data_IF_283953335246
#
_entry.id   IF_283953335246
#
_cell.length_a   1.000
_cell.length_b   1.000
_cell.length_c   1.000
_cell.angle_alpha   90.00
_cell.angle_beta   90.00
_cell.angle_gamma   90.00
#
_symmetry.space_group_name_H-M   'P 1'
#
loop_
_entity.id
_entity.type
_entity.pdbx_description
1 polymer ?
#
# COMPACT_ATOMS: atom_id res chain seq x y z
N UNK A 1 0.55 -54.04 32.33
CA UNK A 1 0.35 -54.87 31.14
C UNK A 1 1.42 -53.85 30.47
N UNK A 2 2.67 -54.67 29.91
CA UNK A 2 3.52 -55.38 29.08
C UNK A 2 3.52 -55.27 27.95
N UNK A 3 4.76 -55.58 27.04
CA UNK A 3 5.05 -56.12 25.95
C UNK A 3 5.31 -54.73 24.67
N UNK A 4 6.23 -53.85 24.82
CA UNK A 4 7.80 -54.69 24.45
C UNK A 4 7.97 -55.28 22.58
N UNK A 5 8.53 -54.83 21.65
CA UNK A 5 9.53 -55.08 21.15
C UNK A 5 10.17 -54.18 20.31
N UNK A 6 11.22 -54.04 20.34
CA UNK A 6 12.61 -54.80 20.22
C UNK A 6 13.40 -54.48 18.49
N UNK A 7 14.51 -53.59 18.93
CA UNK A 7 15.77 -53.53 17.44
C UNK A 7 16.34 -55.03 17.53
N UNK A 8 16.97 -55.01 16.32
CA UNK A 8 18.05 -55.62 16.06
C UNK A 8 18.28 -56.06 14.67
N UNK A 9 18.62 -56.17 13.57
CA UNK A 9 20.48 -55.65 13.48
C UNK A 9 20.80 -56.57 12.36
N UNK A 10 21.78 -56.57 11.82
CA UNK A 10 22.86 -57.62 11.16
C UNK A 10 22.54 -58.60 10.05
N UNK A 11 23.02 -58.32 8.81
CA UNK A 11 24.27 -58.36 8.35
C UNK A 11 24.52 -59.86 7.87
N UNK A 12 25.10 -60.27 6.55
CA UNK A 12 26.05 -61.01 6.14
C UNK A 12 25.92 -61.65 4.78
N UNK A 13 26.24 -61.21 3.70
CA UNK A 13 27.01 -62.08 2.48
C UNK A 13 27.43 -63.08 2.82
N UNK A 14 26.93 -64.09 1.83
CA UNK A 14 27.70 -65.14 0.94
C UNK A 14 27.30 -65.47 -0.51
N UNK A 15 28.59 -65.09 -1.37
CA UNK A 15 28.77 -65.63 -2.79
C UNK A 15 29.04 -67.29 -2.78
N UNK A 16 28.67 -67.61 -3.66
CA UNK A 16 29.47 -68.80 -4.80
C UNK A 16 29.49 -68.22 -6.41
N UNK A 17 30.32 -68.45 -6.68
CA UNK A 17 30.85 -68.56 -8.48
C UNK A 17 30.80 -69.38 -9.14
N UNK A 18 30.37 -69.23 -10.37
CA UNK A 18 30.12 -70.07 -11.12
C UNK A 18 30.75 -69.84 -13.22
N UNK A 19 31.46 -70.10 -13.03
CA UNK A 19 32.00 -69.46 -14.55
C UNK A 19 31.74 -70.02 -15.74
N UNK A 20 31.63 -69.32 -16.28
CA UNK A 20 32.05 -69.67 -18.25
C UNK A 20 31.05 -70.09 -19.42
N UNK A 21 30.98 -69.46 -20.54
CA UNK A 21 31.09 -70.13 -21.81
C UNK A 21 29.45 -69.39 -22.50
N UNK A 22 30.23 -68.63 -23.68
CA UNK A 22 29.86 -68.06 -25.01
C UNK A 22 28.61 -68.24 -25.55
N UNK A 23 27.74 -67.34 -25.67
CA UNK A 23 27.53 -67.34 -27.12
C UNK A 23 25.83 -68.11 -27.56
N UNK A 24 24.69 -67.92 -27.71
CA UNK A 24 23.66 -67.84 -28.42
C UNK A 24 22.44 -66.87 -28.34
N UNK A 25 22.32 -66.16 -29.04
CA UNK A 25 21.22 -65.01 -29.58
C UNK A 25 19.85 -65.58 -29.28
N UNK A 26 19.00 -65.06 -28.11
CA UNK A 26 17.64 -64.99 -28.54
C UNK A 26 17.12 -63.49 -27.84
N UNK A 27 16.01 -63.32 -28.99
CA UNK A 27 15.61 -61.60 -28.94
C UNK A 27 14.37 -61.90 -27.92
N UNK A 28 14.64 -60.90 -27.02
CA UNK A 28 13.05 -61.14 -25.95
C UNK A 28 12.86 -59.66 -25.58
N UNK A 29 11.77 -58.78 -25.80
CA UNK A 29 11.24 -56.97 -25.87
C UNK A 29 11.67 -56.76 -24.27
N UNK A 30 12.48 -55.70 -24.35
CA UNK A 30 12.40 -54.65 -23.26
C UNK A 30 11.56 -53.79 -23.26
N UNK A 31 10.50 -53.98 -22.62
CA UNK A 31 9.70 -52.74 -22.37
C UNK A 31 10.35 -51.75 -21.40
N UNK A 32 11.48 -50.63 -21.96
CA UNK A 32 11.82 -50.37 -21.30
C UNK A 32 11.15 -48.94 -20.64
N UNK A 33 10.20 -48.94 -19.65
CA UNK A 33 10.22 -48.26 -18.89
C UNK A 33 10.94 -46.52 -19.05
N UNK A 34 10.24 -45.98 -18.80
CA UNK A 34 10.70 -44.71 -19.64
C UNK A 34 10.41 -43.81 -17.88
N UNK A 35 11.95 -44.04 -17.71
CA UNK A 35 12.08 -43.75 -15.96
C UNK A 35 11.53 -41.64 -16.47
N UNK A 36 10.15 -41.45 -15.62
CA UNK A 36 10.00 -39.97 -15.67
C UNK A 36 10.92 -39.00 -15.17
N UNK A 37 11.78 -38.48 -15.78
CA UNK A 37 12.95 -37.35 -15.26
C UNK A 37 12.16 -36.89 -14.61
N UNK A 38 11.91 -36.41 -13.57
CA UNK A 38 11.28 -35.53 -12.52
C UNK A 38 12.23 -34.22 -12.36
N UNK A 39 11.64 -33.32 -13.08
CA UNK A 39 12.10 -32.01 -13.13
C UNK A 39 12.43 -31.14 -12.60
N UNK A 40 13.72 -31.54 -12.00
CA UNK A 40 14.06 -30.52 -10.74
C UNK A 40 13.79 -28.93 -10.84
N UNK A 41 12.53 -28.57 -10.00
CA UNK A 41 12.60 -27.36 -9.82
C UNK A 41 13.14 -26.63 -9.73
N UNK A 42 13.94 -25.63 -10.78
CA UNK A 42 14.84 -24.44 -9.99
C UNK A 42 13.97 -23.61 -9.03
N UNK A 43 14.16 -23.44 -7.75
CA UNK A 43 13.60 -22.59 -6.79
C UNK A 43 14.35 -21.39 -7.07
N UNK A 44 13.28 -20.47 -6.94
CA UNK A 44 13.41 -18.99 -7.26
C UNK A 44 14.35 -18.36 -5.57
N UNK A 45 15.03 -17.27 -6.26
CA UNK A 45 15.51 -16.61 -5.11
C UNK A 45 14.31 -15.46 -4.22
N UNK A 46 14.49 -14.93 -3.48
CA UNK A 46 13.33 -14.24 -2.44
C UNK A 46 13.68 -12.68 -3.33
N UNK A 47 14.84 -12.15 -3.79
CA UNK A 47 14.69 -11.44 -4.87
C UNK A 47 14.36 -11.32 -6.22
N UNK A 48 14.38 -12.39 -7.02
CA UNK A 48 13.41 -12.91 -8.20
C UNK A 48 12.36 -12.74 -7.59
N UNK A 49 11.72 -13.34 -6.59
CA UNK A 49 10.20 -13.71 -6.53
C UNK A 49 9.67 -12.00 -6.42
N UNK A 50 10.42 -11.24 -5.54
CA UNK A 50 10.11 -9.47 -5.35
C UNK A 50 10.12 -8.89 -6.90
N UNK A 51 10.92 -9.27 -7.53
CA UNK A 51 10.78 -8.66 -8.51
C UNK A 51 9.80 -9.05 -9.38
N UNK A 52 10.10 -10.19 -9.90
CA UNK A 52 8.22 -11.01 -10.78
C UNK A 52 7.11 -10.59 -10.16
N UNK A 53 7.10 -10.35 -9.14
CA UNK A 53 5.52 -9.52 -8.41
C UNK A 53 5.62 -8.19 -8.73
N UNK A 54 6.49 -7.41 -8.18
CA UNK A 54 6.87 -5.91 -8.50
C UNK A 54 6.49 -5.71 -9.84
N UNK A 55 6.99 -6.37 -10.81
CA UNK A 55 7.37 -5.79 -12.67
C UNK A 55 6.06 -6.54 -13.10
N UNK A 56 5.38 -7.29 -12.13
CA UNK A 56 4.00 -7.81 -13.24
C UNK A 56 2.99 -6.35 -12.19
N UNK A 57 2.71 -5.87 -11.25
CA UNK A 57 2.41 -5.03 -10.92
C UNK A 57 2.21 -3.95 -11.59
N UNK A 58 3.73 -3.51 -11.28
CA UNK A 58 3.74 -2.03 -12.07
C UNK A 58 3.08 -1.67 -13.63
N UNK A 59 3.97 -3.02 -14.47
CA UNK A 59 3.38 -3.57 -15.98
C UNK A 59 1.72 -3.42 -16.30
N UNK A 60 1.20 -3.83 -15.11
CA UNK A 60 -0.33 -3.50 -14.99
C UNK A 60 -1.03 -2.25 -14.76
N UNK A 61 -0.63 -2.04 -13.63
CA UNK A 61 -0.90 -0.31 -13.02
C UNK A 61 -0.52 0.72 -14.17
N UNK A 62 0.30 0.78 -14.76
CA UNK A 62 1.17 1.25 -16.01
C UNK A 62 0.57 1.11 -17.68
N UNK A 63 -0.12 -0.18 -17.43
CA UNK A 63 -0.66 -0.28 -19.33
C UNK A 63 -2.40 0.09 -19.01
N UNK A 64 -2.90 0.14 -17.44
CA UNK A 64 -4.05 0.59 -17.41
C UNK A 64 -4.15 2.51 -17.36
N UNK A 65 -3.16 2.89 -16.97
CA UNK A 65 -3.19 4.05 -17.04
C UNK A 65 -2.80 4.68 -18.17
N UNK A 66 -1.82 4.36 -19.01
CA UNK A 66 -1.45 4.48 -20.13
C UNK A 66 -2.52 4.53 -21.44
N UNK A 67 -3.47 3.40 -21.28
CA UNK A 67 -4.36 2.71 -22.16
C UNK A 67 -5.54 3.71 -21.62
N UNK A 68 -5.76 4.17 -20.33
CA UNK A 68 -6.82 5.39 -20.16
C UNK A 68 -6.29 6.79 -20.85
N UNK A 69 -5.51 7.42 -21.06
CA UNK A 69 -5.11 8.11 -21.15
C UNK A 69 -5.01 8.32 -22.82
N UNK A 70 -4.85 7.42 -23.16
CA UNK A 70 -4.65 6.86 -25.10
C UNK A 70 -6.21 7.20 -25.83
N UNK A 71 -6.86 6.76 -24.55
CA UNK A 71 -8.42 6.37 -24.99
C UNK A 71 -9.47 7.07 -24.41
N UNK A 72 -8.78 8.35 -23.63
CA UNK A 72 -9.90 9.16 -22.93
C UNK A 72 -10.77 8.36 -22.10
N UNK A 73 -9.91 7.49 -21.16
CA UNK A 73 -11.44 6.34 -20.40
C UNK A 73 -11.35 7.15 -19.03
N UNK A 74 -12.70 7.06 -18.77
CA UNK A 74 -13.29 8.19 -17.75
C UNK A 74 -14.58 7.83 -17.55
N UNK A 75 -15.33 8.03 -16.10
CA UNK A 75 -16.66 7.47 -15.83
C UNK A 75 -17.73 7.83 -17.35
N UNK A 76 -17.31 9.24 -17.98
CA UNK A 76 -18.89 9.24 -19.28
C UNK A 76 -17.63 8.34 -20.11
N UNK A 77 -16.87 7.99 -20.55
CA UNK A 77 -16.40 7.31 -21.75
C UNK A 77 -16.03 5.81 -20.79
N UNK A 78 -16.66 4.91 -20.94
CA UNK A 78 -15.81 3.65 -20.06
C UNK A 78 -14.89 2.94 -20.70
N UNK A 79 -14.20 2.15 -19.97
CA UNK A 79 -13.43 1.47 -20.39
C UNK A 79 -13.57 0.56 -21.45
N UNK A 80 -13.10 0.41 -22.87
CA UNK A 80 -13.54 -0.79 -23.44
C UNK A 80 -12.38 -2.12 -23.46
N UNK A 81 -12.90 -2.88 -22.40
CA UNK A 81 -12.37 -3.85 -22.13
C UNK A 81 -11.43 -5.00 -23.53
N UNK A 82 -12.21 -5.13 -24.68
CA UNK A 82 -11.64 -5.61 -25.50
C UNK A 82 -10.42 -4.90 -26.18
N UNK A 83 -10.55 -3.21 -25.62
CA UNK A 83 -8.89 -2.64 -26.34
C UNK A 83 -7.89 -3.32 -25.13
N UNK A 84 -8.17 -3.11 -23.63
CA UNK A 84 -7.24 -3.12 -23.24
C UNK A 84 -6.79 -4.41 -22.85
N UNK A 85 -7.84 -5.69 -22.76
CA UNK A 85 -7.22 -6.99 -22.48
C UNK A 85 -6.16 -7.93 -23.42
N UNK A 86 -5.96 -7.07 -24.46
CA UNK A 86 -4.35 -7.72 -25.37
C UNK A 86 -3.39 -7.49 -24.87
N UNK A 87 -3.35 -5.96 -24.62
CA UNK A 87 -2.14 -5.15 -23.65
C UNK A 87 -1.95 -5.82 -22.68
N UNK A 88 -2.68 -6.12 -21.49
CA UNK A 88 -2.94 -7.34 -20.04
C UNK A 88 -1.89 -8.30 -20.03
N UNK A 89 -2.56 -9.40 -21.28
CA UNK A 89 -2.18 -10.76 -21.52
C UNK A 89 -0.45 -11.02 -21.24
N UNK A 90 0.26 -10.19 -21.68
CA UNK A 90 1.90 -10.54 -21.21
C UNK A 90 2.06 -10.80 -19.84
N UNK A 91 1.16 -9.96 -18.66
CA UNK A 91 1.52 -9.92 -17.67
C UNK A 91 0.51 -10.86 -16.77
N UNK A 92 -0.56 -11.30 -17.63
CA UNK A 92 -1.46 -11.72 -16.58
C UNK A 92 -1.98 -13.06 -17.36
N UNK A 93 -2.55 -14.17 -16.42
CA UNK A 93 -3.41 -15.18 -17.34
C UNK A 93 -4.52 -14.90 -17.95
N UNK A 94 -5.29 -15.56 -18.81
CA UNK A 94 -6.27 -15.38 -19.57
C UNK A 94 -7.54 -15.26 -18.56
N UNK A 95 -7.45 -16.27 -17.66
CA UNK A 95 -8.59 -16.37 -16.77
C UNK A 95 -8.85 -15.29 -15.61
N UNK A 96 -7.62 -14.64 -15.39
CA UNK A 96 -7.48 -13.38 -14.28
C UNK A 96 -8.14 -12.25 -14.60
N UNK A 97 -7.44 -12.02 -16.32
CA UNK A 97 -8.02 -10.92 -17.33
C UNK A 97 -9.62 -10.91 -17.13
N UNK A 98 -10.03 -11.68 -17.66
CA UNK A 98 -11.58 -12.27 -18.34
C UNK A 98 -12.76 -11.90 -16.45
N UNK A 99 -11.58 -11.74 -15.16
CA UNK A 99 -12.71 -11.75 -13.95
C UNK A 99 -12.23 -10.68 -13.26
N UNK A 100 -10.98 -10.68 -12.66
CA UNK A 100 -10.76 -9.86 -11.23
C UNK A 100 -10.23 -8.29 -12.30
N UNK A 101 -9.56 -8.64 -13.51
CA UNK A 101 -9.03 -7.81 -14.53
C UNK A 101 -9.79 -6.60 -14.59
N UNK A 102 -11.28 -7.39 -15.29
CA UNK A 102 -12.27 -7.22 -15.91
C UNK A 102 -13.18 -6.18 -14.95
N UNK A 103 -13.17 -6.33 -13.90
CA UNK A 103 -14.17 -5.95 -12.43
C UNK A 103 -13.15 -4.68 -12.35
N UNK A 104 -12.09 -4.90 -12.13
CA UNK A 104 -11.17 -3.71 -11.59
C UNK A 104 -11.01 -2.42 -12.89
N UNK A 105 -11.13 -3.16 -14.14
CA UNK A 105 -10.97 -1.90 -15.15
C UNK A 105 -12.69 -0.96 -15.39
N UNK A 106 -13.42 -1.42 -14.76
CA UNK A 106 -14.80 -1.29 -14.70
C UNK A 106 -14.64 -0.05 -14.01
N UNK A 107 -14.06 -0.06 -12.65
CA UNK A 107 -14.10 1.11 -11.58
C UNK A 107 -13.05 2.00 -11.54
N UNK A 108 -11.52 1.48 -12.16
CA UNK A 108 -10.14 1.91 -12.33
C UNK A 108 -10.34 3.54 -12.54
N UNK A 109 -11.24 3.98 -13.68
CA UNK A 109 -11.67 5.36 -14.29
C UNK A 109 -12.72 5.92 -13.66
N UNK A 110 -12.73 5.77 -12.51
CA UNK A 110 -14.24 6.08 -11.68
C UNK A 110 -13.61 7.80 -11.42
N UNK A 111 -12.73 7.85 -11.09
CA UNK A 111 -12.07 9.37 -11.26
C UNK A 111 -12.48 9.41 -9.48
N UNK A 112 -12.47 8.45 -8.93
CA UNK A 112 -12.28 8.48 -7.43
C UNK A 112 -11.04 8.48 -6.91
N UNK A 113 -10.96 8.72 -5.42
CA UNK A 113 -9.67 8.83 -4.94
C UNK A 113 -9.07 7.55 -4.49
N UNK A 114 -9.69 6.35 -4.58
CA UNK A 114 -9.28 5.38 -4.54
C UNK A 114 -7.93 4.51 -5.08
N UNK A 115 -7.42 4.02 -4.37
CA UNK A 115 -6.23 3.28 -4.25
C UNK A 115 -6.40 1.79 -4.69
N UNK A 116 -6.26 1.81 -6.03
CA UNK A 116 -6.64 -0.21 -6.95
C UNK A 116 -4.98 -1.02 -6.58
N UNK A 117 -4.26 -0.14 -6.52
CA UNK A 117 -2.54 -0.53 -6.59
C UNK A 117 -1.86 -1.25 -5.30
N UNK A 118 -1.65 -2.66 -5.38
CA UNK A 118 -1.26 -3.20 -3.99
C UNK A 118 0.34 -2.32 -3.53
N UNK A 119 0.33 -1.43 -2.19
CA UNK A 119 1.62 -1.11 -2.04
C UNK A 119 2.18 -2.12 -0.77
N UNK A 120 2.95 -3.12 -0.94
CA UNK A 120 3.79 -4.32 -0.91
C UNK A 120 4.76 -3.99 0.13
N UNK A 121 4.81 -4.49 0.93
CA UNK A 121 6.15 -3.97 1.98
C UNK A 121 7.21 -5.67 1.78
N UNK A 122 8.28 -5.51 1.53
CA UNK A 122 9.84 -6.38 1.16
C UNK A 122 10.36 -6.65 1.80
N UNK A 123 9.93 -6.22 3.21
CA UNK A 123 11.14 -6.00 4.21
C UNK A 123 11.01 -6.90 5.49
N UNK A 124 8.92 -6.98 5.74
CA UNK A 124 8.33 -7.79 6.63
C UNK A 124 7.46 -8.84 6.23
N UNK A 125 7.41 -9.86 6.42
CA UNK A 125 6.33 -10.91 6.32
C UNK A 125 5.93 -10.67 4.77
N UNK A 126 6.95 -10.58 4.27
CA UNK A 126 7.12 -11.11 2.50
C UNK A 126 7.63 -12.24 2.66
N UNK A 127 6.52 -13.32 1.76
CA UNK A 127 6.63 -15.16 2.13
C UNK A 127 6.23 -15.36 0.68
N UNK A 128 6.97 -16.41 0.15
CA UNK A 128 6.43 -17.47 -1.10
C UNK A 128 6.57 -18.84 -1.00
N UNK A 129 6.21 -19.03 -1.46
CA UNK A 129 6.35 -20.91 -2.39
C UNK A 129 6.06 -21.27 -3.51
N UNK A 130 6.91 -22.12 -4.25
CA UNK A 130 7.14 -22.09 -5.48
C UNK A 130 6.55 -23.89 -5.16
N UNK A 131 5.57 -24.21 -5.09
CA UNK A 131 5.11 -25.28 -5.13
C UNK A 131 5.20 -26.56 -6.04
N UNK A 132 5.33 -25.87 -7.65
CA UNK A 132 5.59 -26.37 -8.79
C UNK A 132 6.39 -25.82 -9.70
N UNK A 133 7.22 -25.92 -11.09
CA UNK A 133 7.93 -25.21 -11.14
C UNK A 133 7.36 -24.00 -12.14
N UNK A 134 6.12 -23.73 -12.54
CA UNK A 134 5.12 -23.24 -13.59
C UNK A 134 3.98 -22.26 -11.90
N UNK A 135 3.86 -22.11 -10.73
CA UNK A 135 3.07 -22.05 -9.75
C UNK A 135 3.81 -21.15 -8.68
N UNK A 136 3.72 -19.94 -8.39
CA UNK A 136 4.16 -19.49 -7.49
C UNK A 136 3.11 -18.80 -6.73
N UNK A 137 3.02 -18.96 -5.35
CA UNK A 137 2.77 -18.55 -4.41
C UNK A 137 2.84 -17.81 -3.22
N UNK A 138 2.67 -15.73 -3.46
CA UNK A 138 3.39 -14.97 -2.46
C UNK A 138 2.00 -14.41 -1.86
N UNK A 139 2.69 -13.94 -0.33
CA UNK A 139 2.33 -13.00 0.63
C UNK A 139 3.03 -11.71 0.95
N UNK A 140 2.02 -11.39 0.81
CA UNK A 140 2.81 -9.83 1.39
C UNK A 140 2.06 -8.89 2.19
N UNK A 141 2.83 -7.99 3.44
CA UNK A 141 1.83 -6.74 3.89
C UNK A 141 2.17 -5.59 3.29
N UNK A 142 0.52 -4.70 3.52
CA UNK A 142 0.79 -3.50 3.00
C UNK A 142 0.12 -3.10 4.40
N UNK A 143 1.34 -2.58 5.08
CA UNK A 143 0.61 -1.88 6.54
C UNK A 143 -0.22 -0.19 6.21
N UNK A 144 -0.73 -0.52 7.22
CA UNK A 144 -1.46 0.78 7.59
C UNK A 144 -1.00 1.96 7.18
N UNK A 145 -1.64 3.12 6.76
CA UNK A 145 -0.67 4.52 6.50
C UNK A 145 -1.94 5.31 7.36
N UNK A 146 -1.27 6.53 7.58
CA UNK A 146 -2.22 7.43 8.49
C UNK A 146 -3.18 7.63 7.49
N UNK A 147 -3.95 7.87 6.66
CA UNK A 147 -4.92 8.31 6.20
C UNK A 147 -5.74 6.87 6.13
N UNK A 148 -5.85 5.76 5.62
CA UNK A 148 -6.49 4.69 5.97
C UNK A 148 -6.78 3.89 7.28
N UNK A 149 -5.64 4.24 7.60
CA UNK A 149 -5.04 3.34 9.43
C UNK A 149 -5.62 1.88 9.43
N UNK A 150 -5.54 1.35 7.99
CA UNK A 150 -5.87 -0.21 7.81
C UNK A 150 -4.87 -0.63 7.31
N UNK A 151 -4.15 -2.16 7.83
CA UNK A 151 -3.44 -2.60 6.98
C UNK A 151 -3.86 -4.16 6.13
N UNK A 152 -3.23 -4.28 5.22
CA UNK A 152 -3.88 -5.76 4.63
C UNK A 152 -2.92 -6.24 4.37
N UNK A 153 -3.30 -7.59 4.02
CA UNK A 153 -2.41 -9.33 3.72
C UNK A 153 -2.79 -9.26 2.24
N UNK A 154 -2.07 -9.12 1.43
CA UNK A 154 -2.37 -9.52 0.18
C UNK A 154 -1.64 -10.89 0.22
N UNK A 155 -2.38 -11.85 -0.79
CA UNK A 155 -1.84 -12.97 -1.90
C UNK A 155 -2.02 -13.02 -2.81
N UNK A 156 -1.21 -12.87 -3.81
CA UNK A 156 -0.96 -13.18 -4.94
C UNK A 156 -0.04 -14.53 -5.71
N UNK A 157 -0.86 -15.44 -6.80
CA UNK A 157 -0.72 -16.59 -7.53
C UNK A 157 -0.39 -15.88 -8.67
N UNK A 158 0.73 -16.80 -8.95
CA UNK A 158 1.60 -16.14 -10.52
C UNK A 158 1.73 -17.71 -11.42
N UNK A 159 1.50 -18.05 -12.78
CA UNK A 159 2.23 -18.82 -12.70
C UNK A 159 2.86 -18.72 -13.92
N UNK A 160 3.21 -19.86 -14.41
CA UNK A 160 4.85 -19.25 -15.90
C UNK A 160 4.13 -20.22 -17.36
N UNK A 161 3.52 -19.08 -17.64
CA UNK A 161 2.93 -19.08 -19.34
C UNK A 161 3.98 -18.60 -20.18
N UNK A 162 4.63 -19.66 -21.07
CA UNK A 162 5.77 -19.51 -22.40
C UNK A 162 6.83 -18.98 -21.67
N UNK A 163 7.19 -19.46 -20.70
CA UNK A 163 8.25 -18.89 -20.18
C UNK A 163 8.23 -17.79 -19.48
N UNK A 164 7.04 -17.08 -19.09
CA UNK A 164 6.88 -15.99 -18.17
C UNK A 164 6.68 -15.91 -17.15
N UNK A 165 6.58 -15.24 -16.07
CA UNK A 165 5.82 -15.36 -14.67
C UNK A 165 4.35 -14.10 -14.99
N UNK A 166 3.36 -14.59 -14.98
CA UNK A 166 1.90 -13.83 -15.41
C UNK A 166 1.26 -13.91 -13.95
N UNK A 167 0.47 -12.72 -13.70
CA UNK A 167 -0.39 -12.93 -12.68
C UNK A 167 -1.23 -13.44 -12.91
N UNK A 168 -1.94 -14.72 -11.38
CA UNK A 168 -3.03 -15.96 -12.01
C UNK A 168 -4.33 -15.17 -10.70
N UNK A 169 -3.92 -14.91 -10.27
CA UNK A 169 -4.75 -14.24 -8.96
C UNK A 169 -4.15 -13.18 -8.15
N UNK A 170 -5.01 -12.34 -7.10
CA UNK A 170 -5.04 -12.00 -6.26
C UNK A 170 -5.77 -11.59 -5.46
N UNK A 171 -5.51 -11.32 -3.97
CA UNK A 171 -6.82 -11.05 -2.88
C UNK A 171 -6.03 -10.45 -1.81
N UNK A 172 -6.97 -9.43 -1.31
CA UNK A 172 -6.66 -7.97 -0.56
C UNK A 172 -7.60 -8.75 0.73
N UNK A 173 -7.02 -8.65 1.89
CA UNK A 173 -7.62 -9.55 3.63
C UNK A 173 -7.69 -8.17 4.13
N UNK A 174 -8.33 -7.43 4.88
CA UNK A 174 -8.33 -6.62 5.49
C UNK A 174 -7.60 -7.13 6.87
N UNK A 175 -6.57 -6.56 7.44
CA UNK A 175 -6.19 -6.57 9.13
C UNK A 175 -6.88 -5.94 10.24
N UNK A 176 -7.82 -5.59 10.39
CA UNK A 176 -8.96 -4.88 11.01
C UNK A 176 -9.15 -6.08 12.04
N UNK A 177 -9.10 -5.89 13.62
CA UNK A 177 -9.67 -6.64 14.43
C UNK A 177 -8.51 -8.07 14.21
N UNK A 178 -8.01 -8.54 13.41
CA UNK A 178 -6.75 -9.09 13.58
C UNK A 178 -5.68 -9.34 14.40
N UNK A 179 -5.21 -10.25 14.64
CA UNK A 179 -4.05 -10.51 16.12
C UNK A 179 -2.91 -11.18 14.98
N UNK A 180 -2.03 -10.57 14.16
CA UNK A 180 -0.56 -10.73 13.54
C UNK A 180 0.26 -11.00 14.44
N UNK A 181 -0.09 -10.78 15.67
CA UNK A 181 1.24 -10.65 16.53
C UNK A 181 2.69 -10.07 15.70
N UNK A 182 2.62 -9.21 15.11
CA UNK A 182 3.45 -7.88 14.68
C UNK A 182 4.49 -7.78 16.03
N UNK A 183 5.84 -8.18 15.64
CA UNK A 183 6.89 -7.94 16.81
C UNK A 183 7.54 -6.30 16.90
N UNK A 184 7.64 -6.00 17.58
CA UNK A 184 8.73 -4.48 17.83
C UNK A 184 9.79 -4.49 16.48
N UNK A 185 10.61 -5.40 16.19
CA UNK A 185 11.59 -5.05 15.11
C UNK A 185 10.91 -4.98 13.70
N UNK A 186 9.97 -6.10 13.85
CA UNK A 186 8.88 -6.06 12.50
C UNK A 186 7.91 -4.16 12.71
N UNK A 187 7.81 -3.86 13.05
CA UNK A 187 6.73 -2.55 13.33
C UNK A 187 7.73 -1.70 12.84
N UNK A 188 9.07 -2.02 13.64
CA UNK A 188 10.47 -0.88 13.35
C UNK A 188 10.84 -0.40 11.81
N UNK A 189 10.85 -1.87 11.21
CA UNK A 189 10.79 -1.87 9.46
C UNK A 189 9.72 -1.59 8.72
N UNK A 190 8.50 -1.81 9.38
CA UNK A 190 7.67 -1.14 8.72
C UNK A 190 7.17 0.72 8.59
N UNK A 191 7.35 1.09 9.38
CA UNK A 191 7.80 2.82 10.26
C UNK A 191 9.23 3.40 9.33
N UNK A 192 9.77 2.70 9.13
CA UNK A 192 11.11 3.25 8.69
C UNK A 192 10.90 3.69 7.24
N UNK A 193 11.62 4.65 6.88
CA UNK A 193 11.87 5.39 5.67
C UNK A 193 12.87 5.88 4.92
N UNK A 194 13.51 5.89 3.77
CA UNK A 194 14.62 6.64 3.25
C UNK A 194 15.07 8.25 4.09
N UNK A 195 13.92 8.60 4.69
CA UNK A 195 14.09 10.23 5.77
C UNK A 195 13.31 9.90 7.01
N UNK A 196 13.55 9.05 7.46
CA UNK A 196 13.16 9.22 8.77
C UNK A 196 13.16 7.55 9.34
N UNK A 197 13.86 7.31 10.48
CA UNK A 197 14.40 6.30 11.20
C UNK A 197 13.98 6.41 12.49
N UNK A 198 13.14 4.54 12.96
CA UNK A 198 12.58 4.80 14.49
C UNK A 198 13.57 4.32 15.21
N UNK A 199 13.43 5.53 16.56
CA UNK A 199 13.63 4.55 17.65
C UNK A 199 13.07 3.87 18.55
N UNK A 200 12.84 2.93 18.62
CA UNK A 200 11.89 2.11 20.09
C UNK A 200 12.09 2.87 21.39
N UNK A 201 10.69 3.79 21.59
CA UNK A 201 10.58 4.37 22.69
C UNK A 201 10.31 3.52 24.08
N UNK A 202 9.25 2.66 23.96
CA UNK A 202 8.14 1.92 24.75
C UNK A 202 7.25 0.70 24.18
N UNK A 203 6.85 -0.12 24.97
CA UNK A 203 5.43 -0.58 24.45
C UNK A 203 4.48 -0.40 25.53
N UNK A 204 3.58 -0.45 25.18
CA UNK A 204 1.90 -0.28 26.19
C UNK A 204 0.70 -1.14 25.54
N UNK A 205 0.08 -0.80 26.47
CA UNK A 205 -1.47 -1.40 26.16
C UNK A 205 -1.77 -0.66 25.50
N UNK A 206 -2.81 -0.62 24.35
CA UNK A 206 -3.59 0.48 23.43
C UNK A 206 -4.75 -0.03 23.60
N UNK A 207 -5.75 0.90 23.73
CA UNK A 207 -7.49 0.98 24.11
C UNK A 207 -7.81 0.91 23.12
N UNK A 208 -7.27 1.82 21.82
CA UNK A 208 -7.57 2.00 20.60
C UNK A 208 -7.71 0.51 19.69
N UNK A 209 -6.24 -0.01 19.74
CA UNK A 209 -6.04 -1.43 19.00
C UNK A 209 -6.47 -2.28 20.11
N UNK A 210 -7.28 -2.32 21.25
CA UNK A 210 -7.16 -3.23 22.29
C UNK A 210 -6.38 -4.59 22.09
N UNK A 211 -5.05 -4.07 22.58
CA UNK A 211 -3.94 -4.99 22.63
C UNK A 211 -2.68 -3.67 22.49
N UNK A 212 -1.32 -5.06 22.27
CA UNK A 212 -0.26 -4.40 22.43
C UNK A 212 0.42 -3.38 21.58
N UNK A 213 0.72 -2.38 21.36
CA UNK A 213 1.19 -1.51 20.49
C UNK A 213 2.75 -0.90 20.94
N UNK A 214 3.40 -0.03 19.79
CA UNK A 214 4.85 0.09 20.25
C UNK A 214 4.99 1.26 19.34
N UNK A 215 5.49 2.13 20.64
CA UNK A 215 6.09 3.71 20.77
C UNK A 215 7.26 3.92 20.14
N UNK A 216 8.01 4.91 18.54
CA UNK A 216 8.90 4.87 18.17
C UNK A 216 8.95 6.72 18.21
N UNK A 217 9.83 6.84 18.71
CA UNK A 217 10.34 8.26 17.76
C UNK A 217 11.19 8.57 16.66
N UNK A 218 10.30 8.52 15.92
CA UNK A 218 10.72 9.02 14.31
C UNK A 218 12.05 10.25 14.41
N UNK A 219 13.28 10.14 13.92
CA UNK A 219 14.17 10.59 13.91
C UNK A 219 14.35 11.20 12.56
N UNK A 220 14.36 12.06 12.05
CA UNK A 220 14.64 12.81 10.84
C UNK A 220 15.38 13.85 11.10
N UNK A 221 16.54 14.52 9.75
CA UNK A 221 16.97 15.90 9.98
C UNK A 221 16.72 17.34 10.80
N UNK A 222 15.10 17.43 10.11
CA UNK A 222 14.69 18.44 10.44
C UNK A 222 13.20 17.78 11.74
N UNK A 223 12.46 16.95 11.77
CA UNK A 223 11.62 16.41 12.11
C UNK A 223 11.58 15.79 13.53
N UNK A 224 11.03 15.24 14.51
CA UNK A 224 11.02 14.93 15.75
C UNK A 224 10.19 14.48 16.32
N UNK A 225 9.16 13.29 15.92
CA UNK A 225 7.47 12.61 15.71
C UNK A 225 7.46 11.49 16.65
N UNK A 226 6.31 11.38 17.22
CA UNK A 226 5.93 10.09 18.09
C UNK A 226 5.31 9.48 16.91
N UNK A 227 5.33 7.79 16.76
CA UNK A 227 4.28 7.26 16.06
C UNK A 227 4.36 6.10 16.93
N UNK A 228 2.92 5.26 16.66
CA UNK A 228 2.49 4.14 17.39
C UNK A 228 2.16 2.99 16.47
N UNK A 229 2.38 2.11 16.34
CA UNK A 229 2.01 1.16 15.85
C UNK A 229 1.43 0.21 16.30
N UNK A 230 0.38 -0.72 16.27
CA UNK A 230 -0.49 -1.47 16.89
C UNK A 230 0.70 -3.20 16.52
N UNK A 231 0.44 -3.76 17.45
CA UNK A 231 1.06 -5.21 17.05
C UNK A 231 0.28 -6.69 16.82
N UNK A 232 -1.39 -6.10 16.84
CA UNK A 232 -2.56 -7.28 16.50
C UNK A 232 -2.62 -6.81 14.90
N UNK A 233 -2.56 -5.68 14.01
CA UNK A 233 -3.46 -5.10 12.66
C UNK A 233 -2.24 -4.18 11.94
N UNK A 234 -1.34 -3.43 12.45
CA UNK A 234 -0.50 -2.76 11.93
C UNK A 234 -1.20 -0.99 12.06
N UNK A 235 -2.77 -1.58 12.64
CA UNK A 235 -2.85 0.21 13.08
C UNK A 235 -1.74 1.11 13.86
N UNK A 236 -2.13 2.69 13.16
CA UNK A 236 -1.35 3.63 13.49
C UNK A 236 -2.14 4.16 15.07
N UNK A 237 -1.92 4.07 15.80
CA UNK A 237 -2.20 3.86 17.05
C UNK A 237 -1.52 5.57 18.01
N UNK A 238 -2.84 6.51 19.21
CA UNK A 238 -2.26 7.45 19.41
C UNK A 238 -2.72 7.83 20.83
N UNK A 239 -3.30 6.84 21.59
CA UNK A 239 -3.63 7.23 23.08
C UNK A 239 -2.45 6.71 24.21
N UNK A 240 -1.02 6.72 23.18
CA UNK A 240 0.08 6.63 24.04
C UNK A 240 0.06 8.31 24.77
N UNK A 241 -0.56 9.23 24.10
CA UNK A 241 -0.04 10.35 24.32
C UNK A 241 -0.94 10.94 25.74
N UNK A 242 -1.83 10.41 25.47
CA UNK A 242 -2.94 10.61 27.15
C UNK A 242 -2.20 9.55 28.24
N UNK A 243 -1.66 8.73 28.00
CA UNK A 243 -0.91 7.90 28.89
C UNK A 243 0.41 8.61 29.37
N UNK A 244 0.78 9.25 28.65
CA UNK A 244 2.06 10.30 29.20
C UNK A 244 2.22 11.56 30.01
N UNK A 245 0.50 12.37 29.44
CA UNK A 245 -0.18 12.92 30.14
C UNK A 245 -0.86 13.22 31.67
N UNK A 246 -0.95 11.75 31.75
CA UNK A 246 -1.36 11.17 33.17
C UNK A 246 -0.30 10.68 34.07
N UNK A 247 0.77 10.23 33.42
CA UNK A 247 1.96 9.99 33.82
C UNK A 247 2.92 11.22 34.66
N UNK A 248 2.59 12.38 34.23
CA UNK A 248 3.46 13.41 34.70
C UNK A 248 2.36 13.83 36.05
N UNK A 249 4.08 14.26 37.01
CA UNK A 249 2.70 14.64 38.17
C UNK A 249 2.18 15.94 38.19
N UNK A 250 1.04 16.40 38.91
CA UNK A 250 0.10 17.52 38.45
C UNK A 250 1.04 18.62 39.09
N UNK A 251 1.91 19.56 38.67
CA UNK A 251 2.34 20.49 38.84
C UNK A 251 1.84 21.74 38.18
N UNK A 252 0.95 22.42 38.49
CA UNK A 252 0.75 23.85 38.48
C UNK A 252 1.32 24.03 36.97
N UNK A 253 0.14 25.05 36.29
CA UNK A 253 -0.02 25.79 35.30
C UNK A 253 0.96 27.25 35.99
N UNK A 254 1.86 27.39 35.52
CA UNK A 254 2.77 28.19 34.71
C UNK A 254 4.05 27.99 34.05
N UNK A 255 3.79 28.58 32.68
CA UNK A 255 4.51 28.55 31.95
C UNK A 255 4.80 29.61 31.05
N UNK A 256 5.31 30.58 31.38
CA UNK A 256 5.95 31.81 31.01
C UNK A 256 7.49 31.28 30.52
N UNK A 257 7.89 30.95 29.29
CA UNK A 257 9.43 30.92 28.68
C UNK A 257 10.48 29.73 29.07
N UNK A 258 11.04 29.28 28.68
CA UNK A 258 11.39 29.57 26.80
C UNK A 258 11.97 27.93 26.89
N UNK A 259 11.81 27.49 25.37
CA UNK A 259 12.26 26.00 24.61
C UNK A 259 13.45 26.53 23.84
N UNK A 260 14.25 25.66 23.34
CA UNK A 260 16.10 26.30 22.67
C UNK A 260 15.22 26.23 21.41
N UNK A 261 15.82 27.06 20.63
CA UNK A 261 15.99 27.18 19.65
C UNK A 261 15.83 25.92 18.20
N UNK A 262 15.00 25.37 17.91
CA UNK A 262 14.14 24.91 16.38
C UNK A 262 14.42 25.73 15.75
N UNK A 263 14.65 25.13 14.41
CA UNK A 263 14.23 26.21 13.08
C UNK A 263 13.05 26.82 12.87
N UNK A 264 12.68 28.21 12.81
CA UNK A 264 11.43 28.76 13.40
C UNK A 264 10.41 28.21 12.10
N UNK A 265 9.58 27.19 12.57
CA UNK A 265 8.51 27.07 11.43
C UNK A 265 7.67 28.46 10.82
N UNK A 266 7.34 28.13 10.22
CA UNK A 266 6.88 29.16 9.21
C UNK A 266 5.62 29.68 10.44
N UNK A 267 5.49 30.79 10.04
CA UNK A 267 4.19 31.83 11.33
C UNK A 267 3.20 31.54 10.28
N UNK A 268 2.15 31.35 11.27
CA UNK A 268 0.27 32.08 10.47
C UNK A 268 0.50 33.17 9.38
N UNK A 269 1.10 33.75 9.55
CA UNK A 269 1.35 34.99 8.76
C UNK A 269 2.25 34.86 7.17
N UNK A 270 3.27 33.81 7.57
CA UNK A 270 3.58 33.60 6.52
C UNK A 270 3.31 32.37 5.79
N UNK A 271 2.36 31.65 5.89
CA UNK A 271 1.64 30.98 5.22
C UNK A 271 0.33 31.11 4.79
N UNK A 272 -0.23 32.35 5.41
CA UNK A 272 -1.38 33.19 4.99
C UNK A 272 -1.15 34.01 3.61
N UNK A 273 0.54 34.86 3.42
CA UNK A 273 0.93 35.17 2.57
C UNK A 273 1.45 34.06 1.50
N UNK A 274 1.57 33.08 1.83
CA UNK A 274 1.93 32.28 0.51
C UNK A 274 0.72 31.40 0.31
N UNK A 275 -0.54 31.51 0.71
CA UNK A 275 -1.74 31.31 0.29
C UNK A 275 -2.43 31.92 -0.91
N UNK A 276 -2.02 32.91 -0.13
CA UNK A 276 -2.66 34.52 -0.98
C UNK A 276 -1.93 34.31 -2.26
N UNK A 277 -0.25 33.98 -2.65
CA UNK A 277 -0.17 34.05 -3.73
C UNK A 277 0.13 32.77 -4.34
N UNK A 278 -0.57 31.79 -3.98
CA UNK A 278 -0.85 30.53 -4.59
C UNK A 278 -2.69 31.21 -5.37
N UNK A 279 -3.65 31.92 -4.54
CA UNK A 279 -4.82 32.30 -5.54
C UNK A 279 -4.42 33.15 -6.56
N UNK A 280 -3.21 33.53 -6.80
CA UNK A 280 -2.52 34.45 -8.22
C UNK A 280 -2.24 33.54 -8.84
N UNK A 281 -1.50 32.91 -8.74
CA UNK A 281 -1.17 31.26 -9.54
C UNK A 281 -1.54 30.43 -10.19
N UNK A 282 -3.79 29.98 -9.83
CA UNK A 282 -4.64 29.39 -9.92
C UNK A 282 -5.12 29.84 -11.64
N UNK A 283 -4.99 29.21 -12.20
CA UNK A 283 -4.81 28.85 -14.01
C UNK A 283 -6.74 29.36 -14.07
N UNK A 284 -6.85 30.50 -14.34
CA UNK A 284 -8.09 30.90 -14.78
C UNK A 284 -8.84 29.95 -15.85
N UNK A 285 -9.25 29.19 -15.26
CA UNK A 285 -10.27 28.06 -16.45
C UNK A 285 -11.38 28.59 -17.33
N UNK A 286 -11.07 29.94 -17.08
CA UNK A 286 -12.55 30.88 -18.15
C UNK A 286 -11.31 31.07 -19.62
N UNK A 287 -10.10 31.18 -19.18
CA UNK A 287 -9.24 31.45 -20.35
C UNK A 287 -8.63 29.85 -21.32
N UNK A 288 -9.25 28.57 -21.11
CA UNK A 288 -9.49 27.72 -21.74
C UNK A 288 -9.31 27.42 -23.07
N UNK A 289 -9.22 26.81 -24.10
CA UNK A 289 -9.23 27.38 -25.27
C UNK A 289 -9.86 25.89 -26.03
N UNK A 290 -10.18 24.81 -24.76
CA UNK A 290 -11.42 23.65 -25.17
C UNK A 290 -11.68 23.10 -23.82
N UNK A 291 -12.26 22.32 -23.72
CA UNK A 291 -12.99 21.54 -22.04
C UNK A 291 -11.76 20.80 -21.75
N UNK A 292 -11.40 19.89 -22.55
CA UNK A 292 -10.08 19.36 -22.02
C UNK A 292 -8.62 19.97 -21.41
N UNK A 293 -8.79 21.19 -21.82
CA UNK A 293 -7.29 22.15 -21.71
C UNK A 293 -8.18 22.60 -20.28
N UNK A 294 -9.54 23.10 -20.19
CA UNK A 294 -10.07 23.38 -18.85
C UNK A 294 -10.14 22.74 -17.59
N UNK A 295 -9.84 21.14 -17.67
CA UNK A 295 -10.25 19.96 -16.91
C UNK A 295 -8.94 19.91 -16.73
N UNK A 296 -7.56 20.07 -17.20
CA UNK A 296 -6.56 20.09 -16.61
C UNK A 296 -6.03 21.24 -16.48
N UNK A 297 -6.37 22.85 -16.43
CA UNK A 297 -6.20 23.46 -15.70
C UNK A 297 -6.43 23.76 -14.45
N UNK A 298 -8.11 23.19 -14.39
CA UNK A 298 -8.40 22.78 -12.81
C UNK A 298 -7.93 21.99 -11.97
N UNK A 299 -7.40 20.83 -12.59
CA UNK A 299 -6.97 19.83 -12.17
C UNK A 299 -5.16 20.23 -11.53
N UNK A 300 -4.64 20.93 -12.63
CA UNK A 300 -3.22 21.73 -11.82
C UNK A 300 -3.72 22.50 -10.29
N UNK A 301 -4.95 23.41 -10.72
CA UNK A 301 -5.28 24.01 -9.77
C UNK A 301 -5.34 22.89 -8.52
N UNK A 302 -6.09 22.26 -8.49
CA UNK A 302 -6.04 21.46 -7.52
C UNK A 302 -4.87 20.39 -6.93
N UNK A 303 -4.26 20.24 -7.37
CA UNK A 303 -2.54 19.68 -7.02
C UNK A 303 -1.97 20.16 -6.30
N UNK A 304 -1.66 21.90 -6.86
CA UNK A 304 -1.21 23.25 -6.39
C UNK A 304 -1.39 23.29 -4.61
N UNK A 305 -3.09 23.21 -4.66
CA UNK A 305 -4.07 23.72 -3.40
C UNK A 305 -3.63 22.04 -2.72
N UNK A 306 -3.83 20.48 -2.71
CA UNK A 306 -3.42 19.43 -2.36
C UNK A 306 -2.01 19.52 -1.57
N UNK A 307 -1.01 20.15 -2.43
CA UNK A 307 0.00 19.90 -2.17
C UNK A 307 0.40 21.24 -1.15
N UNK A 308 -0.10 22.21 -0.71
CA UNK A 308 -0.32 23.41 0.30
C UNK A 308 -0.74 22.83 1.51
N UNK A 309 -2.00 22.40 1.45
CA UNK A 309 -2.43 21.05 2.25
C UNK A 309 -2.40 20.32 3.12
N UNK A 310 -0.98 19.81 2.13
CA UNK A 310 -0.22 18.96 2.79
C UNK A 310 1.31 19.47 3.73
N UNK A 311 1.47 20.47 3.13
CA UNK A 311 2.24 21.56 3.64
C UNK A 311 1.81 22.16 4.88
N UNK A 312 0.95 22.69 5.25
CA UNK A 312 0.23 23.18 6.45
C UNK A 312 0.25 22.00 7.37
N UNK A 313 -0.49 20.91 6.84
CA UNK A 313 -1.09 19.68 8.06
C UNK A 313 0.59 19.26 8.30
N UNK A 314 1.36 19.12 8.02
CA UNK A 314 2.73 18.47 8.23
C UNK A 314 3.49 19.66 8.91
N UNK A 315 3.32 20.80 8.82
CA UNK A 315 3.88 21.92 10.13
C UNK A 315 2.59 21.42 11.13
N UNK A 316 1.48 21.65 11.05
CA UNK A 316 0.65 21.67 12.35
C UNK A 316 1.02 20.71 13.33
N UNK A 317 1.34 19.11 12.36
CA UNK A 317 2.33 18.20 13.32
C UNK A 317 2.98 18.63 14.45
N UNK A 318 3.66 19.91 14.30
CA UNK A 318 5.07 20.16 15.21
C UNK A 318 4.86 21.17 15.40
N UNK A 319 3.51 21.59 15.58
CA UNK A 319 2.54 23.30 16.14
C UNK A 319 1.70 22.78 17.23
N UNK A 320 1.28 21.34 17.11
CA UNK A 320 0.17 21.56 18.07
C UNK A 320 0.74 20.61 18.64
N UNK A 321 -0.14 20.26 19.75
CA UNK A 321 -0.03 19.26 21.17
C UNK A 321 -0.50 18.35 20.85
N UNK A 322 -0.44 17.13 20.93
CA UNK A 322 -0.73 16.05 20.47
C UNK A 322 -2.68 15.39 20.89
N UNK A 323 -3.16 15.79 21.51
CA UNK A 323 -4.33 15.81 21.88
C UNK A 323 -4.90 16.91 20.74
N UNK A 324 -4.44 18.30 20.50
CA UNK A 324 -5.18 18.58 19.63
C UNK A 324 -4.95 18.21 18.05
N UNK A 325 -3.49 17.57 17.65
CA UNK A 325 -3.48 16.99 16.81
C UNK A 325 -4.27 15.50 16.27
N UNK A 326 -4.67 14.62 17.37
CA UNK A 326 -5.23 13.89 17.04
C UNK A 326 -6.69 14.34 16.97
N UNK A 327 -7.15 15.15 17.25
CA UNK A 327 -8.90 15.96 16.89
C UNK A 327 -8.66 16.48 15.70
N UNK A 328 -7.33 17.04 15.18
CA UNK A 328 -7.50 17.52 13.58
C UNK A 328 -7.73 16.57 12.98
N UNK A 329 -6.44 15.24 12.73
CA UNK A 329 -6.70 14.33 12.28
C UNK A 329 -7.67 13.68 11.80
N UNK A 330 -8.82 12.98 12.93
CA UNK A 330 -10.19 12.84 12.95
C UNK A 330 -11.08 13.87 11.83
N UNK A 331 -10.96 15.21 12.45
CA UNK A 331 -11.34 16.08 11.99
C UNK A 331 -10.77 16.26 9.94
N UNK A 332 -9.98 15.84 9.68
CA UNK A 332 -9.15 16.30 8.27
C UNK A 332 -9.75 14.43 7.71
N UNK A 333 -10.20 13.35 8.26
CA UNK A 333 -10.48 12.51 7.63
C UNK A 333 -12.17 12.22 7.87
N UNK A 334 -12.61 13.01 8.42
CA UNK A 334 -14.15 13.17 8.26
C UNK A 334 -13.87 14.44 6.90
N UNK A 335 -13.25 15.62 7.10
CA UNK A 335 -13.31 16.32 5.62
C UNK A 335 -12.93 15.77 4.51
N UNK A 336 -12.09 15.02 4.40
CA UNK A 336 -12.14 14.03 3.23
C UNK A 336 -13.29 13.53 2.71
N UNK A 337 -13.71 12.37 3.46
CA UNK A 337 -14.67 12.12 3.06
C UNK A 337 -16.47 13.34 2.53
N UNK A 338 -16.70 13.53 3.14
CA UNK A 338 -17.12 15.14 3.18
C UNK A 338 -17.15 15.84 1.68
N UNK A 339 -16.18 16.24 1.70
CA UNK A 339 -15.30 16.59 0.39
C UNK A 339 -15.61 15.74 -0.86
N UNK A 340 -15.14 14.54 -0.66
CA UNK A 340 -15.26 13.63 -1.64
C UNK A 340 -16.94 13.40 -1.95
N UNK A 341 -17.38 13.18 -1.05
CA UNK A 341 -19.07 12.69 -1.26
C UNK A 341 -19.57 14.57 -1.97
N UNK A 342 -19.17 15.13 -1.67
CA UNK A 342 -20.03 16.53 -1.90
C UNK A 342 -19.36 17.01 -3.48
N UNK A 343 -17.98 16.50 -3.84
CA UNK A 343 -17.64 16.42 -4.89
C UNK A 343 -18.34 15.09 -6.29
N UNK A 344 -18.55 14.18 -5.63
CA UNK A 344 -19.11 12.87 -6.33
C UNK A 344 -20.73 13.73 -6.49
N UNK A 345 -21.31 14.16 -5.49
CA UNK A 345 -22.66 14.96 -5.83
C UNK A 345 -22.84 15.71 -6.79
N UNK A 346 -21.52 16.53 -6.90
CA UNK A 346 -21.46 17.24 -8.47
C UNK A 346 -21.55 16.53 -9.46
N UNK A 347 -20.82 15.79 -9.54
CA UNK A 347 -20.54 14.98 -11.07
C UNK A 347 -22.03 14.77 -10.78
N UNK A 348 -22.67 14.22 -10.36
CA UNK A 348 -24.15 13.19 -10.23
C UNK A 348 -24.79 13.75 -11.05
N UNK A 349 -25.11 15.32 -10.17
CA UNK A 349 -25.81 16.47 -10.61
C UNK A 349 -25.76 16.43 -11.87
N UNK A 350 -24.72 16.58 -12.55
CA UNK A 350 -24.42 17.01 -13.79
C UNK A 350 -24.56 15.98 -15.02
N UNK A 351 -24.52 14.80 -14.63
CA UNK A 351 -25.61 13.60 -15.23
C UNK A 351 -24.35 12.85 -16.48
N UNK A 352 -23.14 13.51 -15.62
CA UNK A 352 -21.77 12.80 -16.61
C UNK A 352 -21.05 13.49 -17.81
N UNK A 353 -20.14 12.89 -18.33
CA UNK A 353 -19.56 14.27 -19.50
C UNK A 353 -18.50 14.99 -19.16
N UNK A 354 -18.12 15.61 -20.04
CA UNK A 354 -16.68 16.52 -19.55
C UNK A 354 -17.19 17.53 -18.26
N UNK A 355 -18.85 17.94 -18.24
CA UNK A 355 -19.04 19.10 -17.79
C UNK A 355 -18.85 18.64 -16.18
N UNK A 356 -19.40 17.52 -16.14
CA UNK A 356 -19.60 16.83 -14.94
C UNK A 356 -17.81 16.71 -13.96
N UNK A 357 -17.10 16.17 -15.17
CA UNK A 357 -15.72 16.18 -14.61
C UNK A 357 -15.28 17.03 -13.79
N UNK A 358 -15.52 18.49 -14.80
CA UNK A 358 -14.88 19.70 -14.63
C UNK A 358 -15.65 20.40 -13.25
N UNK A 359 -16.99 20.04 -12.99
CA UNK A 359 -17.80 20.55 -11.71
C UNK A 359 -17.33 19.68 -10.62
N UNK A 360 -16.84 18.33 -10.55
CA UNK A 360 -16.08 17.32 -9.58
C UNK A 360 -14.75 18.15 -9.57
N UNK A 361 -13.69 18.36 -9.84
CA UNK A 361 -12.68 18.73 -9.79
C UNK A 361 -12.77 19.93 -9.58
N UNK A 362 -13.48 21.29 -9.68
CA UNK A 362 -13.51 22.53 -9.37
C UNK A 362 -13.84 22.29 -7.87
N UNK A 363 -15.05 21.56 -7.48
CA UNK A 363 -15.74 21.56 -6.21
C UNK A 363 -14.54 20.81 -5.25
N UNK A 364 -13.53 19.83 -5.81
CA UNK A 364 -12.39 19.43 -5.08
C UNK A 364 -11.29 20.75 -4.69
N UNK A 365 -11.02 21.26 -5.52
CA UNK A 365 -9.99 22.42 -5.45
C UNK A 365 -10.48 23.45 -4.90
N UNK A 366 -11.87 23.66 -4.80
CA UNK A 366 -12.56 25.29 -3.90
C UNK A 366 -12.50 24.20 -2.60
N UNK A 367 -12.56 23.60 -2.19
CA UNK A 367 -13.02 22.33 -1.09
C UNK A 367 -11.93 22.61 -0.44
N UNK A 368 -10.36 21.91 -0.86
CA UNK A 368 -8.93 21.85 -0.71
C UNK A 368 -8.76 23.26 -0.32
N UNK A 369 -8.57 24.24 -1.33
CA UNK A 369 -8.62 25.73 -0.96
C UNK A 369 -8.55 26.75 0.14
N UNK A 370 -10.41 26.29 0.35
CA UNK A 370 -10.58 26.53 1.98
C UNK A 370 -10.63 26.01 3.40
N UNK A 371 -10.22 24.87 2.73
CA UNK A 371 -9.61 23.89 4.09
C UNK A 371 -8.08 24.37 4.58
N UNK A 372 -7.20 24.69 3.51
CA UNK A 372 -5.97 25.01 3.70
C UNK A 372 -6.15 26.90 4.06
N UNK A 373 -7.02 27.24 3.99
CA UNK A 373 -7.25 28.35 5.23
C UNK A 373 -7.44 28.88 6.23
N UNK A 374 -8.60 27.64 6.45
CA UNK A 374 -9.34 27.23 7.56
C UNK A 374 -8.05 26.62 8.30
N UNK A 375 -7.46 25.31 8.32
CA UNK A 375 -6.10 25.33 8.87
C UNK A 375 -5.06 26.16 9.58
N UNK A 376 -4.96 26.70 8.83
CA UNK A 376 -4.07 27.91 8.82
C UNK A 376 -4.37 29.07 9.74
N UNK A 377 -5.95 29.25 9.59
CA UNK A 377 -6.68 30.54 10.71
C UNK A 377 -6.66 29.65 11.95
N UNK A 378 -7.42 28.35 12.15
CA UNK A 378 -7.58 27.86 13.37
C UNK A 378 -6.33 27.35 13.90
N UNK A 379 -5.36 26.45 13.39
CA UNK A 379 -4.48 26.02 14.19
C UNK A 379 -3.42 26.53 14.44
N UNK A 380 -2.78 27.29 13.28
CA UNK A 380 -1.59 28.15 13.12
C UNK A 380 -1.18 29.29 14.49
N UNK A 381 -0.33 29.47 14.92
CA UNK A 381 -0.14 30.71 15.79
C UNK A 381 0.72 31.63 15.22
#
# INVERSE_FOLDING_TARGET
MKWFKSLSVLLLLTGAAASATSCSKSETKSVTAKADKQEEVQKLSAAEVQSIVHANLTSIFHTLQASGAENGWSPAKPADFAVIKPKLLPYVTEDFADSTLKQLVSQFYCECDASFEPKLNDRVRFRFEQAKRDELSISALDPAIELSNTGSMWKFILAKEQGRWKMKQWDKQSLSGQDIKLTKEEAAKLLASDAEQPAFVREYTSKSAGGTAYVFQMQSASSNRMAAISSRDTQLVYDFEEQQQAAAPAAAEQHTKAAPAKQQAKSKTEYLAQLAKLEEKEQNTANAMNEVQRLEMCAGNLELWDTALNDIYSTLKTQLSPSQMEELRNKQRQWIADRDTAAQAKYDEEGGGSLSRFVKVESLMEWTKKHCFELVHTYML
#
